data_IF_249776956266
#
_entry.id   IF_249776956266
#
_cell.length_a   1.000
_cell.length_b   1.000
_cell.length_c   1.000
_cell.angle_alpha   90.00
_cell.angle_beta   90.00
_cell.angle_gamma   90.00
#
_symmetry.space_group_name_H-M   'P 1'
#
loop_
_entity.id
_entity.type
_entity.pdbx_description
1 polymer ?
#
# COMPACT_ATOMS: atom_id res chain seq x y z
N UNK A 1 27.68 36.54 11.34
CA UNK A 1 27.20 35.36 11.34
C UNK A 1 26.26 34.53 10.52
N UNK A 2 26.71 34.06 9.48
CA UNK A 2 25.22 33.94 8.23
C UNK A 2 25.16 32.59 7.95
N UNK A 3 23.98 32.39 8.90
CA UNK A 3 23.65 30.70 9.03
C UNK A 3 23.31 30.68 7.38
N UNK A 4 23.78 29.06 6.77
CA UNK A 4 23.33 28.23 6.07
C UNK A 4 21.90 28.42 5.42
N UNK A 5 20.92 29.46 5.19
CA UNK A 5 19.83 29.14 5.29
C UNK A 5 19.43 28.48 3.52
N UNK A 6 19.99 28.05 3.06
CA UNK A 6 19.86 27.52 1.66
C UNK A 6 18.70 26.19 1.55
N UNK A 7 17.75 26.53 0.57
CA UNK A 7 16.58 25.58 0.95
C UNK A 7 17.12 23.71 0.86
N UNK A 8 18.26 24.18 -0.18
CA UNK A 8 19.00 22.94 -0.26
C UNK A 8 20.48 21.93 0.22
N UNK A 9 20.30 22.88 1.55
CA UNK A 9 21.32 22.29 2.68
C UNK A 9 20.82 20.87 2.49
N UNK A 10 22.26 19.95 3.15
CA UNK A 10 22.42 18.33 3.51
C UNK A 10 20.74 18.15 4.30
N UNK A 11 21.06 18.91 5.40
CA UNK A 11 20.02 19.24 6.50
C UNK A 11 18.69 18.98 6.27
N UNK A 12 18.30 20.01 5.37
CA UNK A 12 17.10 20.33 5.00
C UNK A 12 16.33 19.49 3.80
N UNK A 13 17.36 18.86 3.20
CA UNK A 13 16.90 17.94 2.48
C UNK A 13 16.50 16.69 3.29
N UNK A 14 17.71 16.67 4.08
CA UNK A 14 17.12 15.12 5.00
C UNK A 14 16.03 15.04 6.10
N UNK A 15 15.69 16.57 6.29
CA UNK A 15 14.15 16.40 6.75
C UNK A 15 13.40 16.18 6.31
N UNK A 16 13.17 16.87 4.84
CA UNK A 16 12.23 16.83 3.83
C UNK A 16 11.78 15.57 3.47
N UNK A 17 12.70 14.61 3.55
CA UNK A 17 12.44 13.34 3.12
C UNK A 17 12.50 12.31 3.78
N UNK A 18 13.07 12.36 5.19
CA UNK A 18 12.34 12.23 6.23
C UNK A 18 10.72 12.43 6.65
N UNK A 19 10.42 13.01 7.08
CA UNK A 19 9.08 13.73 6.61
C UNK A 19 8.28 12.92 5.51
N UNK A 20 8.60 12.97 4.44
CA UNK A 20 7.73 12.60 2.90
C UNK A 20 7.45 11.07 3.54
N UNK A 21 8.89 10.11 3.68
CA UNK A 21 8.58 8.89 4.56
C UNK A 21 7.74 8.81 5.37
N UNK A 22 8.11 9.38 6.59
CA UNK A 22 7.00 9.61 7.64
C UNK A 22 5.37 9.07 7.59
N UNK A 23 4.93 10.28 6.41
CA UNK A 23 3.82 10.61 5.72
C UNK A 23 3.52 9.33 4.77
N UNK A 24 4.40 8.30 4.46
CA UNK A 24 4.00 7.38 3.15
C UNK A 24 3.76 6.01 4.41
N UNK A 25 4.45 6.17 5.42
CA UNK A 25 4.03 5.05 6.27
C UNK A 25 2.70 5.39 7.10
N UNK A 26 2.64 6.46 7.31
CA UNK A 26 1.09 6.76 8.02
C UNK A 26 -0.06 6.52 7.33
N UNK A 27 0.05 6.70 5.75
CA UNK A 27 -1.10 7.17 4.66
C UNK A 27 -1.19 5.56 4.05
N UNK A 28 -0.14 4.56 4.48
CA UNK A 28 -0.07 3.39 3.69
C UNK A 28 -1.17 2.40 4.51
N UNK A 29 -1.65 2.17 5.55
CA UNK A 29 -2.68 1.74 6.36
C UNK A 29 -4.23 1.88 5.96
N UNK A 30 -4.11 3.34 5.12
CA UNK A 30 -5.36 3.71 4.71
C UNK A 30 -5.83 2.98 3.35
N UNK A 31 -4.88 2.82 2.50
CA UNK A 31 -4.85 2.36 1.00
C UNK A 31 -4.83 0.73 1.44
N UNK A 32 -4.53 0.30 1.89
CA UNK A 32 -4.21 -1.17 2.77
C UNK A 32 -5.61 -2.25 2.65
N UNK A 33 -7.00 -1.55 2.86
CA UNK A 33 -8.27 -2.25 2.61
C UNK A 33 -8.14 -2.33 1.22
N UNK A 34 -8.14 -1.39 0.12
CA UNK A 34 -8.53 -1.48 -0.84
C UNK A 34 -7.32 -2.60 -1.77
N UNK A 35 -6.32 -2.82 -1.39
CA UNK A 35 -5.24 -3.99 -1.72
C UNK A 35 -6.32 -5.52 -1.48
N UNK A 36 -6.10 -5.23 -0.23
CA UNK A 36 -6.97 -6.51 0.26
C UNK A 36 -8.51 -7.39 -0.58
N UNK A 37 -8.91 -6.30 -0.73
CA UNK A 37 -10.54 -6.09 -1.47
C UNK A 37 -10.01 -6.96 -2.74
N UNK A 38 -9.08 -6.50 -3.29
CA UNK A 38 -8.55 -6.84 -4.46
C UNK A 38 -8.00 -8.21 -4.67
N UNK A 39 -7.27 -8.64 -3.61
CA UNK A 39 -6.92 -9.79 -3.16
C UNK A 39 -7.77 -10.64 -3.42
N UNK A 40 -9.08 -10.45 -2.24
CA UNK A 40 -10.21 -10.79 -2.03
C UNK A 40 -10.93 -11.68 -3.28
N UNK A 41 -11.21 -10.70 -4.14
CA UNK A 41 -12.08 -10.78 -5.43
C UNK A 41 -11.04 -11.62 -6.26
N UNK A 42 -9.99 -11.65 -6.43
CA UNK A 42 -9.00 -12.85 -7.04
C UNK A 42 -8.91 -14.02 -6.59
N UNK A 43 -9.06 -13.96 -5.43
CA UNK A 43 -8.60 -15.37 -4.74
C UNK A 43 -10.88 -16.27 -4.86
N UNK A 44 -11.53 -15.17 -4.95
CA UNK A 44 -12.77 -15.64 -4.98
C UNK A 44 -13.52 -15.79 -6.47
N UNK A 45 -12.48 -15.14 -7.40
CA UNK A 45 -12.54 -15.44 -8.77
C UNK A 45 -11.96 -17.02 -8.95
N UNK A 46 -10.71 -17.26 -8.71
CA UNK A 46 -10.15 -18.09 -8.80
C UNK A 46 -11.00 -19.87 -8.47
N UNK A 47 -11.57 -19.59 -7.15
CA UNK A 47 -12.31 -20.16 -7.02
C UNK A 47 -14.05 -20.50 -7.33
N UNK A 48 -14.14 -19.39 -8.78
CA UNK A 48 -14.68 -19.60 -9.39
C UNK A 48 -16.47 -19.13 -8.71
N UNK A 49 -16.58 -18.33 -7.62
CA UNK A 49 -17.16 -18.12 -7.00
C UNK A 49 -18.32 -17.20 -7.42
N UNK A 50 -17.80 -15.85 -8.45
CA UNK A 50 -18.36 -15.17 -9.56
C UNK A 50 -19.21 -15.45 -10.87
N UNK A 51 -18.91 -17.21 -11.33
CA UNK A 51 -19.22 -17.45 -12.21
C UNK A 51 -20.74 -17.71 -12.19
N UNK A 52 -21.45 -18.37 -11.00
CA UNK A 52 -22.87 -18.77 -10.82
C UNK A 52 -23.27 -17.53 -10.00
N UNK A 53 -23.24 -16.68 -9.72
CA UNK A 53 -23.92 -15.56 -9.07
C UNK A 53 -24.88 -14.89 -9.90
N UNK A 54 -26.03 -14.31 -9.52
CA UNK A 54 -27.19 -13.75 -10.37
C UNK A 54 -26.27 -12.27 -10.38
N UNK A 55 -26.31 -11.65 -11.84
CA UNK A 55 -25.64 -10.14 -11.59
C UNK A 55 -26.27 -9.06 -10.67
N UNK A 56 -27.60 -9.22 -9.52
CA UNK A 56 -27.85 -8.19 -8.64
C UNK A 56 -27.00 -8.68 -7.25
N UNK A 57 -26.51 -10.10 -7.27
CA UNK A 57 -26.10 -10.32 -5.89
C UNK A 57 -24.37 -9.97 -5.99
N UNK A 58 -24.08 -10.39 -7.05
CA UNK A 58 -22.39 -9.83 -7.32
C UNK A 58 -21.96 -8.62 -6.94
N UNK A 59 -23.04 -7.40 -7.74
CA UNK A 59 -23.12 -6.32 -7.63
C UNK A 59 -23.08 -5.26 -6.54
N UNK A 60 -24.34 -6.41 -5.55
CA UNK A 60 -24.44 -6.06 -3.95
C UNK A 60 -23.02 -6.72 -3.54
N UNK A 61 -22.57 -7.69 -3.97
CA UNK A 61 -21.08 -7.85 -2.51
C UNK A 61 -19.93 -7.37 -3.34
N UNK A 62 -20.53 -6.48 -4.47
CA UNK A 62 -18.79 -5.70 -4.65
C UNK A 62 -19.01 -4.77 -3.83
N UNK A 63 -20.44 -4.00 -3.98
CA UNK A 63 -20.84 -2.37 -3.31
C UNK A 63 -20.53 -2.61 -1.84
N UNK A 64 -21.14 -3.94 -1.28
CA UNK A 64 -21.20 -4.27 0.09
C UNK A 64 -19.43 -3.99 0.46
N UNK A 65 -18.09 -4.68 -0.57
CA UNK A 65 -16.97 -4.91 0.32
C UNK A 65 -16.47 -3.30 0.00
N UNK A 66 -16.97 -2.70 -1.53
CA UNK A 66 -16.40 -1.28 -1.42
C UNK A 66 -16.62 -0.14 -0.63
N UNK A 67 -17.89 -0.83 0.16
CA UNK A 67 -18.62 0.44 1.24
C UNK A 67 -17.66 -0.08 2.13
N UNK A 68 -17.22 -1.19 2.53
CA UNK A 68 -16.60 -1.66 3.92
C UNK A 68 -14.77 -1.31 3.80
N UNK A 69 -14.54 -1.48 2.70
CA UNK A 69 -12.96 -0.72 2.34
C UNK A 69 -12.91 0.46 2.37
N UNK A 70 -14.19 1.26 2.29
CA UNK A 70 -13.97 2.86 2.60
C UNK A 70 -14.39 2.95 3.76
N UNK A 71 -14.98 2.02 4.69
CA UNK A 71 -15.11 2.78 5.79
C UNK A 71 -14.00 2.89 6.68
N UNK A 72 -13.28 1.40 6.08
CA UNK A 72 -12.24 1.19 6.88
C UNK A 72 -10.83 1.85 6.40
N UNK A 73 -10.66 2.47 5.01
CA UNK A 73 -9.54 3.66 5.08
C UNK A 73 -10.02 5.36 5.59
N UNK A 74 -11.53 5.17 5.73
CA UNK A 74 -11.87 6.65 6.46
C UNK A 74 -11.27 6.61 7.39
N UNK A 75 -11.44 5.44 8.79
CA UNK A 75 -11.06 5.32 9.75
C UNK A 75 -9.24 5.53 10.15
N UNK A 76 -8.96 4.57 8.97
CA UNK A 76 -7.29 4.72 9.16
C UNK A 76 -6.52 6.00 9.04
N UNK A 77 -7.50 7.06 7.96
CA UNK A 77 -7.08 8.34 7.65
C UNK A 77 -7.73 9.10 8.90
N UNK A 78 -8.66 8.84 9.35
CA UNK A 78 -9.02 9.80 10.69
C UNK A 78 -8.18 9.44 11.72
N UNK A 79 -7.15 8.76 11.67
CA UNK A 79 -6.13 8.10 12.89
C UNK A 79 -4.77 8.60 11.79
N UNK A 80 -5.06 9.57 10.96
CA UNK A 80 -3.91 10.43 10.29
C UNK A 80 -3.20 11.66 11.41
N UNK A 81 -2.12 11.82 12.22
CA UNK A 81 -1.41 12.14 12.30
C UNK A 81 -0.07 12.82 11.62
N UNK A 82 -0.20 14.62 11.44
CA UNK A 82 0.98 15.05 10.29
C UNK A 82 2.08 14.56 11.45
N UNK A 83 3.87 13.99 11.28
CA UNK A 83 4.43 13.84 12.05
C UNK A 83 5.30 15.60 12.15
N UNK A 84 5.12 15.41 13.68
CA UNK A 84 5.61 16.53 14.38
C UNK A 84 7.34 17.11 14.02
N UNK A 85 7.84 17.95 14.11
CA UNK A 85 9.08 18.46 14.09
C UNK A 85 10.02 17.80 15.15
N UNK A 86 9.70 17.52 15.87
CA UNK A 86 10.63 16.35 16.84
C UNK A 86 10.14 15.33 16.33
N UNK A 87 9.50 14.64 16.13
CA UNK A 87 9.27 13.28 15.56
C UNK A 87 10.01 13.35 14.37
N UNK A 88 10.71 14.13 13.68
CA UNK A 88 11.26 14.16 12.34
C UNK A 88 12.67 14.55 12.60
N UNK A 89 12.76 14.93 13.69
CA UNK A 89 14.50 15.49 14.28
C UNK A 89 14.93 14.01 14.70
N UNK A 90 13.66 13.62 15.75
CA UNK A 90 14.28 12.23 16.74
C UNK A 90 14.74 11.24 15.43
N UNK A 91 13.64 11.01 14.57
CA UNK A 91 13.97 10.29 13.54
C UNK A 91 15.00 9.95 12.86
N UNK A 92 15.31 11.40 12.03
CA UNK A 92 16.75 11.35 11.78
C UNK A 92 18.07 11.08 12.34
N UNK A 93 17.67 11.77 13.49
CA UNK A 93 19.01 11.47 14.44
C UNK A 93 19.21 9.91 14.09
N UNK A 94 18.09 9.74 14.94
CA UNK A 94 18.27 8.02 14.82
C UNK A 94 19.02 7.13 13.63
N UNK A 95 18.15 7.54 13.09
CA UNK A 95 18.79 6.81 11.80
C UNK A 95 20.28 6.84 11.14
N UNK A 96 21.37 8.25 11.75
CA UNK A 96 22.22 8.47 11.71
C UNK A 96 23.39 8.42 12.88
N UNK A 97 22.97 7.48 13.90
CA UNK A 97 23.40 7.40 15.49
C UNK A 97 23.39 8.50 15.85
N UNK A 98 22.99 9.51 15.47
CA UNK A 98 23.26 11.10 16.21
C UNK A 98 22.16 10.98 17.61
N UNK A 99 22.24 12.85 18.09
CA UNK A 99 20.95 12.67 18.96
C UNK A 99 20.61 13.88 18.69
N UNK A 100 19.26 14.53 18.92
CA UNK A 100 18.22 15.10 18.47
C UNK A 100 19.12 16.25 18.41
N UNK A 101 19.60 16.79 19.84
CA UNK A 101 20.26 18.27 19.79
C UNK A 101 21.50 18.45 18.93
N UNK A 102 22.24 17.50 18.74
CA UNK A 102 23.35 17.27 17.39
C UNK A 102 22.41 18.04 16.30
N UNK A 103 21.57 17.47 15.57
CA UNK A 103 20.99 18.11 14.70
C UNK A 103 20.10 19.04 14.65
N UNK A 104 20.06 20.05 15.96
CA UNK A 104 19.54 21.39 16.18
C UNK A 104 20.80 22.15 15.57
N UNK A 105 21.89 22.03 16.59
CA UNK A 105 23.20 22.35 16.43
C UNK A 105 23.97 22.61 15.11
N UNK A 106 23.47 21.50 13.99
CA UNK A 106 24.02 21.40 12.76
C UNK A 106 23.42 22.36 12.17
N UNK A 107 21.86 22.88 12.61
CA UNK A 107 21.50 24.04 11.76
C UNK A 107 21.92 25.20 11.56
N UNK A 108 22.91 25.58 12.29
CA UNK A 108 24.01 26.83 12.54
C UNK A 108 25.01 26.41 11.65
N UNK A 109 25.74 24.97 11.42
CA UNK A 109 27.01 25.50 11.09
C UNK A 109 27.45 24.82 9.79
N UNK A 110 28.20 25.87 8.83
CA UNK A 110 28.44 26.03 7.49
C UNK A 110 28.54 24.77 6.71
N UNK A 111 29.15 23.65 7.31
CA UNK A 111 29.55 22.52 6.71
C UNK A 111 28.73 21.56 7.37
N UNK A 112 27.40 20.65 7.16
CA UNK A 112 26.61 19.50 7.31
C UNK A 112 27.11 17.76 6.57
N UNK A 113 27.18 17.39 7.58
CA UNK A 113 27.33 15.90 7.09
C UNK A 113 26.37 15.16 6.11
N UNK A 114 26.49 14.53 5.08
CA UNK A 114 25.47 13.84 4.41
C UNK A 114 24.88 12.75 5.17
N UNK A 115 23.41 13.39 5.89
CA UNK A 115 22.73 12.34 6.68
C UNK A 115 21.97 11.47 5.53
N UNK A 116 21.63 10.05 6.23
CA UNK A 116 21.19 9.13 5.88
C UNK A 116 19.85 9.06 6.40
N UNK A 117 18.51 9.00 5.30
CA UNK A 117 17.16 8.81 5.59
C UNK A 117 17.05 7.35 5.71
N UNK A 118 16.38 6.87 6.88
CA UNK A 118 15.86 5.56 7.48
C UNK A 118 15.08 5.28 5.84
N UNK A 119 14.88 3.93 5.74
CA UNK A 119 13.34 3.26 5.29
C UNK A 119 12.53 3.01 5.63
N UNK A 120 11.14 3.29 4.65
CA UNK A 120 10.07 3.37 5.18
C UNK A 120 10.02 1.51 5.77
N UNK A 121 9.07 2.02 7.38
CA UNK A 121 8.74 1.06 7.87
C UNK A 121 7.29 1.38 7.58
N UNK A 122 6.86 0.33 6.89
CA UNK A 122 4.98 0.18 7.57
C UNK A 122 4.51 -0.66 8.07
N UNK A 123 3.98 -0.51 9.05
CA UNK A 123 3.32 -1.00 10.00
C UNK A 123 1.45 -1.84 9.31
N UNK A 124 2.21 -2.71 8.71
CA UNK A 124 1.26 -3.58 8.35
C UNK A 124 0.08 -4.22 9.35
N UNK A 125 0.72 -4.25 9.97
CA UNK A 125 -0.15 -5.29 11.34
C UNK A 125 -1.14 -4.43 11.68
N UNK A 126 -1.26 -3.13 11.97
CA UNK A 126 -1.53 -2.68 12.47
C UNK A 126 -2.89 -2.00 11.69
N UNK A 127 -3.18 -1.92 9.93
CA UNK A 127 -4.05 -2.14 9.06
C UNK A 127 -4.81 -3.71 8.89
N UNK A 128 -4.54 -4.86 9.26
CA UNK A 128 -4.78 -5.83 9.24
C UNK A 128 -5.41 -6.48 10.54
N UNK A 129 -6.15 -5.84 11.70
CA UNK A 129 -6.26 -6.78 12.46
C UNK A 129 -6.77 -8.06 12.95
N UNK A 130 -7.49 -8.71 11.43
CA UNK A 130 -8.14 -10.08 11.25
C UNK A 130 -7.14 -10.76 10.91
N UNK A 131 -6.20 -10.47 10.07
CA UNK A 131 -4.93 -11.35 9.50
C UNK A 131 -5.75 -11.58 8.17
N UNK A 132 -6.37 -11.17 7.90
CA UNK A 132 -7.15 -11.64 6.39
C UNK A 132 -6.27 -11.91 5.35
N UNK A 133 -5.19 -11.20 5.36
CA UNK A 133 -4.06 -11.41 4.70
C UNK A 133 -3.35 -12.85 4.38
N UNK A 134 -3.53 -13.08 5.16
CA UNK A 134 -2.82 -14.55 5.85
C UNK A 134 -4.25 -15.50 5.15
N UNK A 135 -5.12 -15.52 5.36
CA UNK A 135 -6.37 -16.60 4.90
C UNK A 135 -6.65 -16.38 3.22
N UNK A 136 -6.53 -14.74 3.16
CA UNK A 136 -6.38 -14.58 1.47
C UNK A 136 -5.36 -15.73 0.57
N UNK A 137 -4.06 -15.31 1.39
CA UNK A 137 -3.16 -16.11 0.59
C UNK A 137 -2.92 -17.79 0.63
N UNK A 138 -3.59 -18.25 1.91
CA UNK A 138 -3.56 -19.34 2.30
C UNK A 138 -5.42 -20.12 1.34
N UNK A 139 -6.06 -19.25 1.31
CA UNK A 139 -7.10 -19.52 0.16
C UNK A 139 -6.43 -19.13 -1.72
N UNK A 140 -5.04 -18.29 -2.05
CA UNK A 140 -4.90 -18.39 -2.79
C UNK A 140 -3.88 -19.82 -3.23
N UNK A 141 -3.05 -20.03 -2.22
CA UNK A 141 -1.94 -21.47 -2.60
C UNK A 141 -3.38 -22.48 -2.57
N UNK A 142 -3.93 -22.71 -1.67
CA UNK A 142 -4.75 -23.65 -1.55
C UNK A 142 -5.58 -23.87 -2.85
N UNK A 143 -6.26 -23.02 -3.35
CA UNK A 143 -6.91 -22.83 -5.03
C UNK A 143 -6.04 -23.58 -5.93
N UNK A 144 -4.85 -23.13 -5.80
CA UNK A 144 -3.95 -23.48 -6.45
C UNK A 144 -3.33 -25.21 -6.77
N UNK A 145 -3.15 -25.45 -5.46
CA UNK A 145 -3.10 -26.67 -5.25
C UNK A 145 -4.71 -28.00 -5.41
N UNK A 146 -5.58 -27.62 -5.25
CA UNK A 146 -6.57 -27.87 -5.66
C UNK A 146 -7.32 -28.41 -6.79
N UNK A 147 -7.23 -26.80 -7.41
CA UNK A 147 -7.66 -26.47 -8.59
C UNK A 147 -6.79 -26.49 -10.13
N UNK A 148 -5.71 -26.72 -9.50
CA UNK A 148 -4.49 -26.52 -10.49
C UNK A 148 -4.26 -25.23 -11.19
N UNK A 149 -4.19 -24.96 -12.12
CA UNK A 149 -3.81 -23.16 -13.20
C UNK A 149 -5.18 -23.24 -13.75
N UNK A 150 -5.31 -21.82 -13.21
CA UNK A 150 -7.19 -21.45 -13.29
C UNK A 150 -7.17 -20.36 -14.84
N UNK A 151 -7.33 -20.35 -15.76
CA UNK A 151 -7.95 -19.40 -16.89
C UNK A 151 -7.95 -18.00 -16.28
N UNK A 152 -7.22 -17.18 -16.43
CA UNK A 152 -7.21 -15.38 -16.08
C UNK A 152 -8.76 -14.81 -16.53
N UNK A 153 -9.72 -15.58 -17.40
CA UNK A 153 -10.76 -14.89 -17.43
C UNK A 153 -11.81 -15.41 -16.06
N UNK A 154 -11.44 -16.53 -15.40
CA UNK A 154 -12.23 -17.02 -14.26
C UNK A 154 -11.60 -16.02 -13.47
N UNK A 155 -10.47 -15.76 -12.83
CA UNK A 155 -10.29 -14.62 -11.89
C UNK A 155 -10.85 -13.64 -12.38
N UNK A 156 -10.69 -13.16 -13.78
CA UNK A 156 -11.09 -11.61 -13.71
C UNK A 156 -12.79 -11.48 -13.69
N UNK A 157 -13.43 -12.46 -14.09
CA UNK A 157 -14.61 -12.89 -13.90
C UNK A 157 -14.93 -11.98 -12.20
N UNK A 158 -14.43 -12.40 -11.44
CA UNK A 158 -15.00 -11.42 -10.33
C UNK A 158 -15.07 -9.71 -10.20
N UNK A 159 -14.35 -9.27 -11.13
CA UNK A 159 -14.22 -7.83 -11.40
C UNK A 159 -15.65 -7.21 -12.64
N UNK A 160 -15.91 -8.42 -13.08
CA UNK A 160 -16.75 -8.34 -14.54
C UNK A 160 -18.54 -8.41 -13.82
N UNK A 161 -18.62 -6.92 -13.35
CA UNK A 161 -19.90 -6.63 -12.98
C UNK A 161 -21.37 -6.44 -13.83
N UNK A 162 -20.99 -5.61 -15.14
CA UNK A 162 -21.84 -5.23 -16.09
C UNK A 162 -21.25 -6.07 -17.54
N UNK A 163 -20.74 -6.91 -17.60
CA UNK A 163 -20.86 -7.54 -19.11
C UNK A 163 -19.83 -8.38 -18.67
N UNK A 164 -19.99 -8.93 -20.41
CA UNK A 164 -18.74 -10.02 -20.36
C UNK A 164 -17.20 -9.53 -20.73
N UNK A 165 -16.34 -9.91 -20.11
CA UNK A 165 -14.74 -9.58 -20.06
C UNK A 165 -14.60 -9.14 -22.02
N UNK A 166 -13.74 -7.99 -22.13
CA UNK A 166 -13.25 -7.35 -23.43
C UNK A 166 -12.33 -8.78 -24.19
N UNK A 167 -12.52 -8.93 -25.51
CA UNK A 167 -11.83 -9.72 -26.26
C UNK A 167 -10.28 -9.76 -26.20
N UNK A 168 -9.97 -8.15 -26.01
CA UNK A 168 -8.86 -7.89 -25.70
C UNK A 168 -7.75 -8.82 -24.88
N UNK A 169 -8.22 -9.18 -23.90
CA UNK A 169 -7.25 -10.48 -23.16
C UNK A 169 -7.28 -11.93 -23.78
N UNK A 170 -8.07 -12.06 -24.76
CA UNK A 170 -7.92 -13.48 -25.54
C UNK A 170 -6.74 -13.52 -26.31
N UNK A 171 -6.86 -12.23 -27.10
CA UNK A 171 -6.30 -11.79 -28.25
C UNK A 171 -4.45 -11.71 -27.72
N UNK A 172 -4.37 -10.82 -26.56
CA UNK A 172 -3.02 -11.09 -26.37
C UNK A 172 -2.15 -12.45 -25.54
N UNK A 173 -3.23 -13.36 -25.57
CA UNK A 173 -2.39 -14.83 -25.60
C UNK A 173 -2.59 -15.35 -26.56
N UNK A 174 -3.10 -15.37 -27.43
CA UNK A 174 -3.03 -15.75 -28.68
C UNK A 174 -1.63 -15.32 -29.50
N UNK A 175 -1.45 -13.89 -29.16
CA UNK A 175 0.22 -13.41 -29.83
C UNK A 175 1.39 -13.58 -28.83
N UNK A 176 1.28 -14.59 -27.76
CA UNK A 176 2.17 -14.76 -27.36
C UNK A 176 2.99 -16.08 -27.38
N UNK A 177 1.72 -17.31 -28.28
CA UNK A 177 1.62 -18.67 -28.39
C UNK A 177 2.17 -18.61 -29.82
N UNK A 178 1.68 -17.44 -30.74
CA UNK A 178 1.83 -17.37 -32.11
C UNK A 178 3.39 -17.25 -32.47
N UNK A 179 4.98 -17.30 -31.82
CA UNK A 179 5.98 -16.97 -31.91
C UNK A 179 6.59 -18.04 -31.61
#
# INVERSE_FOLDING_TARGET
MQSNKSPFAPLNRGLFFTQMTMMWERILPALFPYVLLVILILVAGQWGLFRNLPKPVHLAIMAAGLVITLVASVRAALRFRMPTFTEINTRLAVDNGLRPERLLAMRHERRQPKLRIGKAKAGIAAADPFALRYVALAGAILGVLILGPVPVQQVASGFCVFGDMPESFASMHLALIGR
#
